data_IF_927300928848
#
_entry.id   IF_927300928848
#
_cell.length_a   1.000
_cell.length_b   1.000
_cell.length_c   1.000
_cell.angle_alpha   90.00
_cell.angle_beta   90.00
_cell.angle_gamma   90.00
#
_symmetry.space_group_name_H-M   'P 1'
#
loop_
_entity.id
_entity.type
_entity.pdbx_description
1 polymer ?
#
# COMPACT_ATOMS: atom_id res chain seq x y z
N UNK A 1 -3.79 -4.08 -7.80
CA UNK A 1 -3.54 -2.45 -6.96
C UNK A 1 -4.16 -1.23 -8.16
N UNK A 2 -5.02 -0.64 -7.54
CA UNK A 2 -5.57 0.57 -8.31
C UNK A 2 -4.15 1.55 -7.58
N UNK A 3 -3.71 2.65 -8.55
CA UNK A 3 -3.12 3.40 -8.44
C UNK A 3 -1.78 3.14 -7.41
N UNK A 4 -0.57 3.04 -7.96
CA UNK A 4 0.88 3.29 -7.45
C UNK A 4 1.55 4.17 -7.46
N UNK A 5 0.82 5.52 -7.30
CA UNK A 5 1.82 6.24 -6.90
C UNK A 5 2.12 6.77 -5.59
N UNK A 6 3.52 6.57 -5.42
CA UNK A 6 4.03 6.96 -4.23
C UNK A 6 4.87 8.41 -4.37
N UNK A 7 4.84 9.12 -3.13
CA UNK A 7 6.14 10.21 -3.29
C UNK A 7 6.89 9.80 -1.92
N UNK A 8 8.20 10.00 -2.19
CA UNK A 8 9.75 9.73 -1.21
C UNK A 8 10.36 10.84 -0.59
N UNK A 9 10.15 11.24 0.65
CA UNK A 9 10.68 12.60 1.40
C UNK A 9 11.63 11.61 1.67
N UNK A 10 13.12 12.22 1.77
CA UNK A 10 14.35 12.44 2.41
C UNK A 10 14.77 13.41 3.28
N UNK A 11 14.84 13.25 4.67
CA UNK A 11 15.61 13.56 5.45
C UNK A 11 16.74 12.87 5.67
N UNK A 12 17.59 14.20 6.85
CA UNK A 12 18.97 13.47 7.24
C UNK A 12 18.68 11.82 7.96
N UNK A 13 17.44 11.93 8.45
CA UNK A 13 17.06 10.79 10.07
C UNK A 13 16.49 10.01 9.12
N UNK A 14 15.52 10.29 8.80
CA UNK A 14 14.37 9.20 8.03
C UNK A 14 13.85 9.96 6.70
N UNK A 15 13.52 8.56 6.07
CA UNK A 15 12.81 8.62 5.04
C UNK A 15 11.22 8.35 5.02
N UNK A 16 10.10 9.03 4.24
CA UNK A 16 8.89 9.12 4.07
C UNK A 16 7.93 9.02 2.87
N UNK A 17 7.47 7.92 3.10
CA UNK A 17 6.72 7.25 1.66
C UNK A 17 5.13 7.79 2.16
N UNK A 18 4.83 9.01 1.21
CA UNK A 18 3.70 8.73 1.03
C UNK A 18 2.59 7.82 0.34
N UNK A 19 1.53 7.51 0.52
CA UNK A 19 1.03 6.83 -0.85
C UNK A 19 -0.29 7.76 -1.36
N UNK A 20 -0.34 7.61 -2.00
CA UNK A 20 -1.33 8.44 -2.59
C UNK A 20 -2.69 7.57 -2.71
N UNK A 21 -3.00 6.01 -2.32
CA UNK A 21 -3.86 5.47 -2.15
C UNK A 21 -4.09 5.73 -0.47
N UNK A 22 -4.98 5.90 -0.08
CA UNK A 22 -5.75 6.11 1.26
C UNK A 22 -4.67 7.22 1.94
N UNK A 23 -4.08 7.99 1.42
CA UNK A 23 -3.19 8.80 1.61
C UNK A 23 -2.10 8.65 3.03
N UNK A 24 -1.87 6.81 3.42
CA UNK A 24 -0.95 6.73 4.27
C UNK A 24 -0.26 7.19 4.05
N UNK A 25 0.62 7.37 4.68
CA UNK A 25 2.31 7.95 5.54
C UNK A 25 3.22 7.15 6.41
N UNK A 26 4.40 6.29 5.61
CA UNK A 26 5.12 5.30 6.68
C UNK A 26 6.23 6.58 6.69
N UNK A 27 6.75 6.41 7.76
CA UNK A 27 8.15 7.75 8.29
C UNK A 27 8.69 6.34 9.02
N UNK A 28 9.87 6.55 8.20
CA UNK A 28 10.76 5.39 8.30
C UNK A 28 12.19 5.82 8.97
N UNK A 29 12.28 5.41 10.38
CA UNK A 29 13.69 6.55 11.03
C UNK A 29 14.99 5.38 10.20
N UNK A 30 15.89 6.19 10.28
CA UNK A 30 17.14 5.71 9.66
C UNK A 30 18.32 5.96 10.56
N UNK A 31 17.63 6.42 11.97
CA UNK A 31 18.88 5.78 13.20
C UNK A 31 19.18 4.39 13.82
N UNK A 32 19.17 3.94 13.60
CA UNK A 32 19.28 2.67 13.93
C UNK A 32 18.62 1.63 14.97
N UNK A 33 17.49 2.40 15.44
CA UNK A 33 16.88 2.17 16.97
C UNK A 33 16.05 0.81 16.44
N UNK A 34 15.86 -0.29 17.10
CA UNK A 34 15.62 -1.45 17.40
C UNK A 34 14.06 -1.05 16.72
N UNK A 35 12.91 -2.37 16.11
CA UNK A 35 11.69 -2.18 16.13
C UNK A 35 10.89 -1.88 17.60
N UNK A 36 9.91 -1.35 17.71
CA UNK A 36 8.61 -1.23 19.19
C UNK A 36 8.73 -2.65 19.37
N UNK A 37 7.99 -3.03 20.63
CA UNK A 37 7.70 -4.21 21.11
C UNK A 37 6.92 -4.92 19.97
N UNK A 38 7.27 -6.45 20.19
CA UNK A 38 6.28 -7.12 19.12
C UNK A 38 4.56 -7.42 19.52
N UNK A 39 4.46 -6.73 20.77
CA UNK A 39 2.85 -6.61 20.67
C UNK A 39 2.41 -5.75 20.83
N UNK A 40 3.03 -4.64 20.21
CA UNK A 40 3.02 -3.11 19.42
C UNK A 40 2.48 -3.56 17.70
N UNK A 41 1.48 -3.36 17.54
CA UNK A 41 0.86 -3.97 16.14
C UNK A 41 0.05 -2.67 15.56
N UNK A 42 0.42 -2.14 14.35
CA UNK A 42 0.22 -1.30 13.28
C UNK A 42 0.05 -1.87 12.23
N UNK A 43 -1.25 -1.02 11.44
CA UNK A 43 -1.67 -1.30 10.16
C UNK A 43 -0.35 -1.53 8.91
N UNK A 44 0.10 -0.38 8.80
CA UNK A 44 1.33 -0.81 8.22
C UNK A 44 2.34 -1.17 8.88
N UNK A 45 2.60 -1.77 10.04
CA UNK A 45 3.92 -2.19 10.60
C UNK A 45 4.61 -1.15 11.12
N UNK A 46 5.73 -1.31 11.71
CA UNK A 46 6.69 -0.45 12.04
C UNK A 46 8.15 -0.65 11.26
N UNK A 47 8.39 0.31 10.48
CA UNK A 47 9.45 0.87 9.79
C UNK A 47 10.67 0.73 9.88
N UNK A 48 11.92 0.01 9.82
CA UNK A 48 13.24 0.68 10.22
C UNK A 48 14.10 0.39 8.64
N UNK A 49 14.36 2.20 8.42
CA UNK A 49 15.31 1.86 7.27
C UNK A 49 17.14 2.21 7.57
N UNK A 50 17.72 1.63 6.65
CA UNK A 50 19.62 2.09 6.57
C UNK A 50 19.77 2.18 4.96
N UNK A 51 21.23 2.65 5.16
CA UNK A 51 21.83 2.61 3.70
C UNK A 51 22.22 1.67 3.30
N UNK A 52 22.56 0.68 2.11
CA UNK A 52 23.64 -0.08 1.68
C UNK A 52 24.01 0.39 0.84
N UNK A 53 24.83 1.12 0.72
CA UNK A 53 25.52 1.82 -0.61
C UNK A 53 24.42 2.28 -0.68
N UNK A 54 23.85 2.51 -2.34
CA UNK A 54 23.10 3.71 -3.04
C UNK A 54 21.41 3.10 -3.21
N UNK A 55 21.57 1.58 -2.05
CA UNK A 55 20.14 1.22 -1.90
C UNK A 55 19.73 1.65 -0.75
N UNK A 56 18.06 2.17 -0.09
CA UNK A 56 17.85 2.66 1.06
C UNK A 56 17.00 0.60 1.16
N UNK A 57 16.98 0.26 2.32
CA UNK A 57 16.78 -0.68 2.88
C UNK A 57 16.24 -0.86 3.76
N UNK A 58 14.46 -1.14 3.83
CA UNK A 58 13.52 -1.14 4.83
C UNK A 58 12.89 -2.24 5.18
N UNK A 59 13.10 -2.60 6.33
CA UNK A 59 12.78 -3.55 7.10
C UNK A 59 11.36 -3.44 8.18
N UNK A 60 10.34 -4.39 7.64
CA UNK A 60 8.89 -3.46 8.04
C UNK A 60 8.28 -4.88 9.07
N UNK A 61 8.04 -4.85 10.24
CA UNK A 61 7.26 -6.16 10.90
C UNK A 61 6.04 -5.85 11.47
N UNK A 62 5.73 -6.44 12.90
CA UNK A 62 4.56 -5.85 13.63
C UNK A 62 3.65 -5.42 13.00
N UNK A 63 3.15 -6.20 12.22
CA UNK A 63 1.83 -6.04 11.36
C UNK A 63 0.20 -6.16 12.00
N UNK A 64 -0.01 -5.51 11.74
CA UNK A 64 -1.58 -6.33 12.26
C UNK A 64 -2.37 -7.73 12.21
N UNK A 65 -3.12 -8.13 13.08
CA UNK A 65 -3.79 -9.40 12.41
C UNK A 65 -5.11 -9.01 11.71
N UNK A 66 -5.39 -7.69 11.37
CA UNK A 66 -6.23 -7.15 10.58
C UNK A 66 -5.61 -6.80 8.90
N UNK A 67 -4.72 -6.29 8.96
CA UNK A 67 -3.46 -6.14 7.56
C UNK A 67 -3.58 -7.76 7.07
N UNK A 68 -4.06 -7.68 5.75
CA UNK A 68 -3.68 -8.66 4.61
C UNK A 68 -3.23 -8.11 3.70
N UNK A 69 -2.19 -9.25 3.51
CA UNK A 69 -1.04 -9.19 2.29
C UNK A 69 -0.66 -10.71 1.96
N UNK A 70 -1.89 -10.78 0.60
CA UNK A 70 -1.71 -12.20 0.01
C UNK A 70 -2.27 -13.33 1.21
N UNK A 71 -2.93 -13.25 2.28
CA UNK A 71 -3.18 -14.41 3.23
C UNK A 71 -2.03 -14.01 4.31
N UNK A 72 -0.86 -13.35 4.52
CA UNK A 72 -0.07 -12.74 5.68
C UNK A 72 -0.29 -11.65 5.90
N UNK A 73 -0.01 -11.58 7.58
CA UNK A 73 -1.10 -10.96 9.10
C UNK A 73 0.01 -10.62 9.83
N UNK A 74 -0.10 -10.67 10.87
CA UNK A 74 0.77 -10.34 11.70
C UNK A 74 2.03 -10.67 11.88
N UNK A 75 2.39 -12.07 11.19
CA UNK A 75 3.64 -12.97 11.05
C UNK A 75 4.34 -12.05 9.58
N UNK A 76 3.54 -11.37 9.43
CA UNK A 76 4.54 -10.51 8.08
C UNK A 76 5.83 -10.06 8.38
N UNK A 77 6.72 -10.59 7.45
CA UNK A 77 7.80 -9.76 7.54
C UNK A 77 8.84 -9.17 6.25
N UNK A 78 8.86 -7.87 6.16
CA UNK A 78 9.26 -7.39 4.44
C UNK A 78 10.53 -6.27 4.43
N UNK A 79 11.55 -6.78 3.70
CA UNK A 79 12.82 -6.31 3.32
C UNK A 79 12.36 -5.79 1.99
N UNK A 80 12.37 -4.69 2.19
CA UNK A 80 11.79 -3.66 0.61
C UNK A 80 13.72 -3.15 0.19
N UNK A 81 13.55 -2.71 -0.87
CA UNK A 81 14.80 -1.98 -1.34
C UNK A 81 14.50 -1.47 -2.32
N UNK A 82 15.17 -0.60 -2.51
CA UNK A 82 14.68 0.86 -3.46
C UNK A 82 15.99 1.45 -3.79
N UNK A 83 16.32 1.16 -5.25
CA UNK A 83 17.82 1.44 -5.56
C UNK A 83 17.53 2.56 -6.87
N UNK A 84 17.97 3.72 -7.35
CA UNK A 84 18.12 3.91 -8.45
C UNK A 84 19.21 3.72 -9.17
N UNK A 85 18.32 3.08 -10.64
CA UNK A 85 18.96 2.46 -11.79
C UNK A 85 18.98 3.57 -12.68
N UNK A 86 18.64 4.61 -12.72
CA UNK A 86 18.85 5.56 -13.79
C UNK A 86 18.40 6.74 -13.19
N UNK A 87 17.96 7.89 -14.15
CA UNK A 87 17.80 9.45 -13.56
C UNK A 87 16.74 9.64 -13.05
N UNK A 88 15.33 8.65 -13.78
CA UNK A 88 14.06 8.75 -13.72
C UNK A 88 13.48 6.98 -13.09
N UNK A 89 14.10 6.59 -12.65
CA UNK A 89 13.77 5.13 -12.55
C UNK A 89 14.21 4.71 -11.30
N UNK A 90 13.44 4.29 -10.33
CA UNK A 90 13.63 3.23 -9.28
C UNK A 90 13.67 1.92 -9.09
N UNK A 91 13.96 0.89 -8.80
CA UNK A 91 13.65 -0.54 -8.71
C UNK A 91 13.38 -0.69 -7.51
N UNK A 92 12.44 -0.92 -7.10
CA UNK A 92 11.69 -1.41 -5.73
C UNK A 92 11.52 -3.36 -5.78
N UNK A 93 12.32 -3.84 -5.32
CA UNK A 93 12.62 -4.76 -4.51
C UNK A 93 12.02 -5.29 -3.18
N UNK A 94 11.06 -6.27 -3.39
CA UNK A 94 10.31 -6.81 -2.32
C UNK A 94 10.40 -8.13 -1.83
N UNK A 95 11.24 -8.14 -0.60
CA UNK A 95 10.95 -9.96 -0.54
C UNK A 95 10.11 -9.65 0.78
N UNK A 96 8.99 -10.99 0.84
CA UNK A 96 8.01 -11.68 1.43
C UNK A 96 8.36 -12.71 2.70
N UNK A 97 8.26 -12.71 4.01
CA UNK A 97 8.54 -13.37 4.51
C UNK A 97 7.29 -13.60 5.59
N UNK A 98 6.85 -14.82 5.51
CA UNK A 98 5.60 -15.43 6.12
C UNK A 98 5.41 -16.72 7.10
N UNK A 99 5.80 -17.63 7.71
CA UNK A 99 6.25 -18.51 7.65
C UNK A 99 5.31 -19.69 8.06
N UNK A 100 3.74 -18.53 8.45
CA UNK A 100 2.85 -19.30 8.62
C UNK A 100 1.89 -19.00 7.77
N UNK A 101 2.49 -18.46 6.51
CA UNK A 101 1.36 -18.25 5.16
C UNK A 101 2.00 -19.10 4.06
N UNK A 102 3.68 -19.02 3.90
CA UNK A 102 4.24 -19.01 2.49
C UNK A 102 4.96 -20.04 3.34
N UNK A 103 4.94 -21.66 2.59
CA UNK A 103 6.43 -22.43 2.50
C UNK A 103 8.14 -21.99 2.26
N UNK A 104 8.20 -20.47 1.91
CA UNK A 104 9.68 -19.87 1.63
C UNK A 104 9.00 -18.42 1.49
N UNK A 105 10.19 -17.73 1.88
CA UNK A 105 10.32 -16.38 1.40
C UNK A 105 10.45 -16.36 0.00
N UNK A 106 9.64 -15.07 -0.55
CA UNK A 106 9.65 -15.11 -2.30
C UNK A 106 9.39 -13.49 -2.40
N UNK A 107 10.65 -13.18 -3.46
CA UNK A 107 11.05 -11.97 -3.73
C UNK A 107 10.15 -11.54 -5.28
N UNK A 108 9.90 -10.08 -5.44
CA UNK A 108 9.21 -9.20 -6.53
C UNK A 108 9.96 -7.99 -6.74
N UNK A 109 10.16 -7.77 -8.29
CA UNK A 109 10.76 -6.46 -8.57
C UNK A 109 9.93 -5.84 -9.57
N UNK A 110 10.19 -4.50 -9.34
CA UNK A 110 9.36 -3.43 -9.80
C UNK A 110 10.07 -2.20 -10.36
N UNK A 111 10.40 -1.99 -11.65
CA UNK A 111 10.93 -0.66 -12.00
C UNK A 111 9.72 0.10 -11.95
N UNK A 112 10.01 1.58 -11.00
CA UNK A 112 9.31 2.46 -11.21
C UNK A 112 9.39 3.81 -11.28
N UNK A 113 8.96 4.62 -12.75
CA UNK A 113 9.06 5.65 -13.40
C UNK A 113 9.11 6.80 -12.37
N UNK A 114 9.73 7.98 -12.55
CA UNK A 114 9.56 9.49 -12.05
C UNK A 114 7.91 9.56 -12.95
N UNK A 115 7.15 9.77 -12.23
CA UNK A 115 5.92 11.12 -12.57
C UNK A 115 5.83 12.10 -11.91
N UNK A 116 5.79 13.25 -12.86
CA UNK A 116 6.03 14.67 -12.83
C UNK A 116 4.63 15.26 -12.32
N UNK A 117 3.47 14.62 -12.39
CA UNK A 117 2.58 14.90 -11.96
C UNK A 117 2.04 15.37 -10.69
N UNK A 118 1.66 16.06 -10.00
CA UNK A 118 1.13 16.30 -8.42
C UNK A 118 0.47 14.54 -8.05
N UNK A 119 0.90 14.24 -6.86
CA UNK A 119 -0.42 13.25 -6.37
C UNK A 119 -1.67 13.82 -5.50
N UNK A 120 -2.76 13.57 -5.93
CA UNK A 120 -3.46 13.98 -5.43
C UNK A 120 -4.30 12.43 -4.51
N UNK A 121 -5.66 13.58 -3.87
CA UNK A 121 -6.62 12.77 -2.98
C UNK A 121 -6.76 11.14 -3.62
N UNK A 122 -6.93 9.85 -2.96
CA UNK A 122 -7.44 9.17 -4.19
C UNK A 122 -9.11 9.15 -3.31
N UNK A 123 -10.20 9.48 -3.96
CA UNK A 123 -11.49 9.99 -3.33
C UNK A 123 -12.26 8.55 -3.91
N UNK A 124 -11.84 7.50 -3.53
CA UNK A 124 -12.47 6.28 -4.10
C UNK A 124 -14.11 6.43 -3.76
N UNK A 125 -14.86 6.76 -3.03
CA UNK A 125 -16.03 7.01 -2.69
C UNK A 125 -16.93 8.33 -2.72
N UNK A 126 -16.40 9.34 -3.16
CA UNK A 126 -16.59 10.76 -3.76
C UNK A 126 -16.89 10.87 -5.19
N UNK A 127 -18.27 11.20 -4.82
CA UNK A 127 -18.39 11.65 -7.03
C UNK A 127 -18.55 9.68 -7.13
N UNK A 128 -18.78 8.84 -6.52
CA UNK A 128 -19.28 7.43 -6.93
C UNK A 128 -20.55 7.17 -7.05
N UNK A 129 -21.48 7.71 -8.73
CA UNK A 129 -22.33 7.70 -8.79
C UNK A 129 -23.09 6.33 -9.05
N UNK A 130 -21.93 4.83 -8.79
CA UNK A 130 -22.41 3.78 -9.31
C UNK A 130 -23.20 3.18 -8.62
N UNK A 131 -23.29 3.17 -7.63
CA UNK A 131 -24.40 2.47 -6.32
C UNK A 131 -25.79 3.24 -6.76
N UNK A 132 -25.51 4.75 -6.37
CA UNK A 132 -26.92 5.65 -7.09
C UNK A 132 -27.44 4.75 -8.32
N UNK A 133 -26.89 5.06 -9.50
CA UNK A 133 -27.35 4.38 -10.58
C UNK A 133 -27.71 3.27 -10.68
N UNK A 134 -27.20 1.90 -10.04
CA UNK A 134 -27.46 0.27 -9.82
C UNK A 134 -28.86 1.09 -9.46
N UNK A 135 -29.04 1.52 -8.16
CA UNK A 135 -30.57 1.59 -7.66
C UNK A 135 -31.36 2.39 -8.04
N UNK A 136 -31.15 3.54 -8.91
CA UNK A 136 -32.23 3.84 -9.66
C UNK A 136 -32.28 3.10 -10.51
N UNK A 137 -31.61 2.34 -11.37
CA UNK A 137 -31.87 1.44 -12.67
C UNK A 137 -32.75 0.32 -12.22
N UNK A 138 -32.53 -0.81 -10.71
CA UNK A 138 -33.61 -1.44 -10.22
C UNK A 138 -34.60 -0.97 -9.69
N UNK A 139 -34.91 0.12 -9.20
CA UNK A 139 -36.12 1.15 -9.04
C UNK A 139 -37.19 1.71 -10.55
N UNK A 140 -36.39 1.51 -11.33
CA UNK A 140 -37.22 1.55 -12.89
C UNK A 140 -37.44 0.42 -13.69
N UNK A 141 -36.77 -0.32 -13.05
CA UNK A 141 -37.53 -1.88 -13.73
C UNK A 141 -38.87 -2.00 -12.85
N UNK A 142 -38.26 -2.42 -11.67
CA UNK A 142 -39.58 -2.60 -10.44
C UNK A 142 -41.12 -1.75 -10.98
N UNK A 143 -40.93 -0.54 -11.27
CA UNK A 143 -42.00 0.14 -11.87
C UNK A 143 -42.19 0.28 -13.06
N UNK A 144 -41.08 -0.77 -13.80
CA UNK A 144 -42.27 -0.66 -14.96
C UNK A 144 -42.86 -2.54 -15.47
N UNK A 145 -42.25 -3.23 -14.21
CA UNK A 145 -43.17 -4.44 -13.63
C UNK A 145 -44.73 -4.23 -13.35
N UNK A 146 -44.62 -3.45 -12.32
CA UNK A 146 -45.79 -2.94 -11.56
C UNK A 146 -46.67 -2.68 -12.32
N UNK A 147 -46.37 -1.80 -13.19
CA UNK A 147 -47.03 -1.02 -14.27
C UNK A 147 -47.91 -2.36 -15.03
N UNK A 148 -46.89 -3.30 -15.41
CA UNK A 148 -47.35 -4.53 -16.37
C UNK A 148 -48.37 -5.54 -15.76
N UNK A 149 -48.36 -5.75 -14.90
CA UNK A 149 -49.25 -6.45 -13.70
C UNK A 149 -50.19 -5.90 -13.62
N UNK A 150 -50.48 -4.47 -13.21
CA UNK A 150 -51.73 -3.90 -13.40
C UNK A 150 -53.02 -3.27 -14.48
N UNK A 151 -52.41 -4.38 -15.32
CA UNK A 151 -53.92 -4.61 -16.43
C UNK A 151 -54.43 -5.55 -16.99
#
# INVERSE_FOLDING_TARGET
AYNNNFQLFQAADHVVILNEMIHDARIIPLDGRPHVDPKVRQWLGNSRGRWDGDTLVVETTNFSDRTSFRGAQENLHLTERFTRIGPSTLLYEVTVEDPTTFERPWTFALPMNRNDGLVYEYACHEGNYGMVNLLLGARAEDAVLAAADGR
#
